data_IF_674436876088
#
_entry.id   IF_674436876088
#
_cell.length_a   1.000
_cell.length_b   1.000
_cell.length_c   1.000
_cell.angle_alpha   90.00
_cell.angle_beta   90.00
_cell.angle_gamma   90.00
#
_symmetry.space_group_name_H-M   'P 1'
#
loop_
_entity.id
_entity.type
_entity.pdbx_description
1 polymer ?
#
# COMPACT_ATOMS: atom_id res chain seq x y z
N UNK A 1 -0.29 16.66 2.69
CA UNK A 1 -0.01 17.33 4.31
C UNK A 1 -1.39 16.89 5.02
N UNK A 2 -2.34 16.20 4.35
CA UNK A 2 -3.33 15.45 5.49
C UNK A 2 -2.56 14.17 6.29
N UNK A 3 -1.73 13.21 5.44
CA UNK A 3 -1.16 11.48 5.49
C UNK A 3 0.06 12.22 7.15
N UNK A 4 0.06 13.11 6.74
CA UNK A 4 1.29 13.43 7.96
C UNK A 4 1.12 13.80 9.18
N UNK A 5 -0.39 14.76 9.48
CA UNK A 5 -0.85 14.93 10.30
C UNK A 5 -1.72 13.56 10.89
N UNK A 6 -2.46 13.39 10.48
CA UNK A 6 -2.86 11.66 10.51
C UNK A 6 -1.95 10.85 11.32
N UNK A 7 -0.69 10.18 11.02
CA UNK A 7 0.30 10.25 11.65
C UNK A 7 1.13 10.48 12.65
N UNK A 8 0.81 12.09 13.34
CA UNK A 8 1.62 12.53 13.93
C UNK A 8 3.05 13.21 13.46
N UNK A 9 3.03 13.47 12.15
CA UNK A 9 4.18 13.50 11.42
C UNK A 9 3.71 15.33 11.14
N UNK A 10 4.97 16.30 11.67
CA UNK A 10 4.31 17.59 11.23
C UNK A 10 5.04 18.15 9.93
N UNK A 11 4.60 19.23 9.70
CA UNK A 11 5.32 19.47 8.20
C UNK A 11 6.67 19.91 8.20
N UNK A 12 7.78 20.57 9.04
CA UNK A 12 8.62 20.85 9.33
C UNK A 12 9.41 19.30 9.14
N UNK A 13 8.81 18.05 9.91
CA UNK A 13 9.47 16.90 9.76
C UNK A 13 9.35 16.25 8.66
N UNK A 14 8.33 16.41 8.06
CA UNK A 14 8.37 15.66 6.35
C UNK A 14 8.61 16.68 4.89
N UNK A 15 8.77 18.04 5.15
CA UNK A 15 9.73 18.10 3.99
C UNK A 15 11.15 17.42 3.90
N UNK A 16 12.02 17.08 5.04
CA UNK A 16 12.92 16.57 4.85
C UNK A 16 13.11 15.13 4.23
N UNK A 17 12.28 14.69 4.25
CA UNK A 17 11.88 13.10 4.06
C UNK A 17 11.41 13.12 2.47
N UNK A 18 10.68 14.20 2.09
CA UNK A 18 10.36 14.28 0.56
C UNK A 18 11.64 14.92 -0.63
N UNK A 19 12.31 15.80 -0.02
CA UNK A 19 13.02 16.37 -0.73
C UNK A 19 14.34 15.52 -0.61
N UNK A 20 14.13 14.54 -0.23
CA UNK A 20 15.26 13.46 -0.53
C UNK A 20 15.06 11.82 -1.49
N UNK A 21 15.66 12.16 -2.50
CA UNK A 21 15.76 11.14 -3.19
C UNK A 21 15.91 9.94 -2.72
N UNK A 22 15.46 9.10 -2.46
CA UNK A 22 15.73 7.77 -2.10
C UNK A 22 15.18 6.56 -2.81
N UNK A 23 16.61 5.63 -2.66
CA UNK A 23 16.25 4.27 -3.85
C UNK A 23 14.71 3.52 -3.06
N UNK A 24 13.59 3.30 -3.98
CA UNK A 24 12.77 2.22 -3.46
C UNK A 24 13.71 0.89 -2.64
N UNK A 25 13.56 0.81 -1.26
CA UNK A 25 14.00 -0.29 -1.49
C UNK A 25 12.54 -0.88 -0.26
N UNK A 26 12.12 -1.74 -1.59
CA UNK A 26 11.01 -2.95 -1.02
C UNK A 26 11.54 -3.66 0.00
N UNK A 27 11.25 -3.52 1.11
CA UNK A 27 12.04 -4.33 2.66
C UNK A 27 11.76 -5.77 1.96
N UNK A 28 12.80 -6.41 2.16
CA UNK A 28 13.19 -7.92 1.24
C UNK A 28 12.45 -8.99 2.23
N UNK A 29 12.68 -8.70 3.75
CA UNK A 29 12.66 -9.85 4.72
C UNK A 29 11.20 -9.26 5.54
N UNK A 30 9.68 -9.03 4.48
CA UNK A 30 8.80 -9.11 5.52
C UNK A 30 8.17 -10.34 5.43
N UNK A 31 7.57 -10.73 6.75
CA UNK A 31 6.25 -11.63 6.60
C UNK A 31 5.42 -11.39 6.05
N UNK A 32 4.42 -12.36 5.72
CA UNK A 32 3.38 -12.27 5.01
C UNK A 32 2.34 -11.57 5.13
N UNK A 33 2.28 -11.24 6.24
CA UNK A 33 1.34 -10.02 6.75
C UNK A 33 1.73 -8.80 6.70
N UNK A 34 2.77 -8.24 6.80
CA UNK A 34 3.66 -7.51 6.64
C UNK A 34 3.34 -6.98 5.68
N UNK A 35 3.79 -8.00 4.45
CA UNK A 35 3.49 -7.39 3.07
C UNK A 35 1.83 -7.07 2.45
N UNK A 36 1.28 -7.73 3.29
CA UNK A 36 -0.14 -7.16 3.10
C UNK A 36 -0.66 -5.70 3.36
N UNK A 37 -0.09 -5.45 4.99
CA UNK A 37 0.04 -4.03 5.52
C UNK A 37 0.65 -2.96 4.53
N UNK A 38 1.70 -3.53 3.94
CA UNK A 38 2.30 -2.49 2.73
C UNK A 38 1.83 -2.35 1.56
N UNK A 39 1.15 -3.08 1.12
CA UNK A 39 0.16 -3.17 -0.11
C UNK A 39 -1.17 -2.61 0.39
N UNK A 40 -1.73 -2.67 1.78
CA UNK A 40 -2.66 -1.87 2.03
C UNK A 40 -2.76 -0.64 2.21
N UNK A 41 -1.40 -0.36 2.87
CA UNK A 41 -1.38 1.19 3.19
C UNK A 41 -1.15 1.80 1.56
N UNK A 42 0.04 1.34 0.53
CA UNK A 42 -0.56 1.93 -0.89
C UNK A 42 -1.62 2.58 -1.03
N UNK A 43 -2.38 1.41 -1.40
CA UNK A 43 -4.02 1.32 -1.79
C UNK A 43 -4.95 2.94 -0.75
N UNK A 44 -4.68 2.25 0.03
CA UNK A 44 -5.46 3.54 1.05
C UNK A 44 -4.88 4.98 0.78
N UNK A 45 -3.65 5.07 0.43
CA UNK A 45 -3.08 6.23 -0.06
C UNK A 45 -3.79 6.83 -1.22
N UNK A 46 -3.89 5.98 -2.03
CA UNK A 46 -4.59 5.95 -3.20
C UNK A 46 -5.88 6.11 -3.29
N UNK A 47 -6.48 5.83 -2.52
CA UNK A 47 -8.00 6.09 -2.83
C UNK A 47 -8.31 7.85 -2.09
N UNK A 48 -6.96 7.90 -0.90
CA UNK A 48 -7.92 9.34 -0.47
C UNK A 48 -7.17 10.28 -1.42
N UNK A 49 -6.36 10.19 -2.21
CA UNK A 49 -6.15 11.42 -2.78
C UNK A 49 -6.82 11.41 -3.84
N UNK A 50 -7.75 10.81 -4.48
CA UNK A 50 -8.74 10.53 -5.14
C UNK A 50 -8.49 10.62 -6.76
N UNK A 51 -6.73 10.12 -6.92
CA UNK A 51 -6.22 10.24 -8.71
C UNK A 51 -5.50 9.30 -8.64
N UNK A 52 -6.13 8.05 -9.66
CA UNK A 52 -5.44 7.16 -10.14
C UNK A 52 -5.27 7.11 -11.42
N UNK A 53 -3.43 7.27 -11.03
CA UNK A 53 -2.91 7.50 -12.23
C UNK A 53 -2.82 6.19 -13.08
N UNK A 54 -2.68 5.77 -14.18
CA UNK A 54 -2.29 4.63 -14.85
C UNK A 54 -0.98 4.20 -14.30
N UNK A 55 0.22 4.73 -14.47
CA UNK A 55 1.37 4.93 -13.84
C UNK A 55 1.94 4.26 -12.67
N UNK A 56 0.56 4.93 -11.89
CA UNK A 56 0.93 4.78 -10.35
C UNK A 56 0.25 3.51 -9.78
N UNK A 57 -0.76 2.77 -10.61
CA UNK A 57 -1.06 1.66 -10.69
C UNK A 57 0.23 0.30 -11.45
N UNK A 58 0.54 0.85 -12.27
CA UNK A 58 1.73 0.32 -13.10
C UNK A 58 3.08 0.07 -11.73
N UNK A 59 3.29 0.59 -11.57
CA UNK A 59 4.30 1.39 -10.26
C UNK A 59 4.38 0.29 -9.15
N UNK A 60 2.67 0.37 -8.87
CA UNK A 60 2.30 -0.35 -7.35
C UNK A 60 2.12 -2.39 -7.90
N UNK A 61 1.64 -2.30 -9.19
CA UNK A 61 2.14 -3.25 -9.26
C UNK A 61 3.26 -3.87 -9.59
N UNK A 62 4.49 -3.10 -9.76
CA UNK A 62 5.43 -3.96 -9.66
C UNK A 62 6.21 -4.02 -8.31
N UNK A 63 5.47 -3.11 -7.00
CA UNK A 63 5.99 -2.81 -5.75
C UNK A 63 5.53 -4.59 -5.29
N UNK A 64 4.35 -5.24 -5.79
CA UNK A 64 3.69 -6.23 -5.63
C UNK A 64 4.35 -7.59 -6.21
N UNK A 65 4.92 -7.21 -7.33
CA UNK A 65 5.91 -8.50 -7.40
C UNK A 65 7.00 -8.76 -6.66
N UNK A 66 7.72 -7.49 -6.60
CA UNK A 66 8.86 -7.59 -6.16
C UNK A 66 8.76 -8.10 -4.43
N UNK A 67 7.21 -7.81 -3.78
CA UNK A 67 7.01 -8.24 -2.34
C UNK A 67 6.70 -10.29 -2.76
N UNK A 68 6.73 -10.60 -3.85
CA UNK A 68 6.29 -12.28 -4.40
C UNK A 68 5.06 -12.10 -4.56
N UNK A 69 4.18 -11.15 -4.39
CA UNK A 69 2.35 -11.13 -5.14
C UNK A 69 2.49 -11.37 -6.67
N UNK A 70 1.60 -11.74 -7.31
CA UNK A 70 0.73 -11.75 -8.64
C UNK A 70 0.71 -10.37 -8.62
N UNK A 71 0.73 -10.01 -10.08
CA UNK A 71 0.25 -8.37 -10.19
C UNK A 71 -1.54 -8.37 -9.87
N UNK A 72 -1.99 -9.11 -10.35
CA UNK A 72 -3.56 -8.95 -10.28
C UNK A 72 -3.73 -8.81 -8.86
N UNK A 73 -3.25 -8.83 -7.55
CA UNK A 73 -3.18 -8.48 -6.39
C UNK A 73 -4.06 -7.01 -5.95
N UNK A 74 -3.59 -5.58 -7.06
CA UNK A 74 -3.30 -4.84 -7.12
C UNK A 74 -4.86 -4.31 -7.44
N UNK A 75 -5.52 -4.74 -8.37
CA UNK A 75 -6.49 -4.87 -8.89
C UNK A 75 -7.73 -5.54 -7.61
N UNK A 76 -7.13 -6.54 -7.39
CA UNK A 76 -7.97 -6.83 -6.07
C UNK A 76 -8.42 -6.11 -4.81
N UNK A 77 -7.52 -5.47 -4.48
CA UNK A 77 -7.07 -4.95 -3.39
C UNK A 77 -7.93 -3.05 -3.80
N UNK A 78 -7.65 -2.84 -4.87
CA UNK A 78 -8.27 -1.57 -5.66
C UNK A 78 -9.90 -1.44 -5.31
N UNK A 79 -10.32 -2.75 -5.86
CA UNK A 79 -11.99 -3.16 -5.50
C UNK A 79 -12.62 -3.24 -4.24
N UNK A 80 -12.07 -3.66 -3.35
CA UNK A 80 -11.49 -4.05 -1.93
C UNK A 80 -11.56 -3.60 -0.43
N UNK A 81 -10.61 -2.21 -0.91
CA UNK A 81 -10.04 -1.33 -0.50
C UNK A 81 -10.95 -0.01 0.02
N UNK A 82 -11.74 0.57 1.14
CA UNK A 82 -12.35 1.66 0.74
C UNK A 82 -11.14 3.00 1.39
N UNK A 83 -12.11 3.76 1.43
CA UNK A 83 -11.39 5.52 1.89
C UNK A 83 -11.20 5.39 3.21
N UNK A 84 -12.60 4.83 3.78
CA UNK A 84 -12.85 4.77 5.27
C UNK A 84 -12.00 3.92 5.95
N UNK A 85 -11.22 3.97 7.37
CA UNK A 85 -11.09 3.20 7.74
C UNK A 85 -12.07 1.20 8.35
N UNK A 86 -11.76 0.08 7.42
CA UNK A 86 -12.53 -0.93 7.60
C UNK A 86 -12.14 -1.67 8.76
N UNK A 87 -13.33 -2.11 9.38
CA UNK A 87 -13.69 -3.04 10.51
C UNK A 87 -12.67 -4.52 10.70
N UNK A 88 -12.42 -4.81 11.43
CA UNK A 88 -11.09 -5.83 11.80
C UNK A 88 -11.65 -7.38 10.72
N UNK A 89 -13.02 -7.73 10.81
CA UNK A 89 -13.85 -8.46 10.06
C UNK A 89 -13.19 -8.58 8.35
N UNK A 90 -13.51 -7.23 7.89
CA UNK A 90 -13.36 -6.94 6.52
C UNK A 90 -11.64 -6.92 6.13
N UNK A 91 -11.19 -6.59 7.41
CA UNK A 91 -10.13 -6.25 7.21
C UNK A 91 -9.12 -8.09 6.75
N UNK A 92 -9.30 -8.86 7.63
CA UNK A 92 -9.14 -10.44 7.73
C UNK A 92 -9.86 -11.00 7.07
N UNK A 93 -10.58 -10.68 6.30
CA UNK A 93 -11.35 -11.09 4.48
C UNK A 93 -10.48 -10.92 3.83
N UNK A 94 -10.10 -9.83 3.83
CA UNK A 94 -9.32 -8.95 2.20
C UNK A 94 -7.85 -9.77 2.70
N UNK A 95 -7.05 -9.61 3.51
CA UNK A 95 -6.16 -10.52 3.97
C UNK A 95 -6.26 -11.92 3.63
N UNK A 96 -7.12 -12.26 3.99
CA UNK A 96 -7.22 -14.24 3.44
C UNK A 96 -7.00 -13.97 1.78
N UNK A 97 -7.93 -13.04 1.52
CA UNK A 97 -7.85 -13.20 -0.21
C UNK A 97 -6.76 -12.97 -1.01
N UNK A 98 -6.01 -11.88 -0.25
CA UNK A 98 -4.63 -11.55 -0.97
C UNK A 98 -4.01 -12.28 -0.65
N UNK A 99 -3.45 -13.02 -0.09
CA UNK A 99 -2.62 -13.99 0.28
C UNK A 99 -2.71 -14.92 -0.99
N UNK A 100 -3.66 -15.24 -0.89
CA UNK A 100 -3.92 -16.36 -2.62
C UNK A 100 -3.38 -16.05 -3.39
N UNK A 101 -2.54 -14.62 -3.63
CA UNK A 101 -2.13 -13.80 -4.51
C UNK A 101 -0.45 -14.06 -4.45
N UNK A 102 -0.38 -14.71 -3.23
CA UNK A 102 1.56 -14.91 -3.32
C UNK A 102 2.25 -15.85 -4.17
N UNK A 103 3.09 -16.07 -4.40
CA UNK A 103 3.80 -17.13 -5.51
C UNK A 103 4.22 -17.99 -4.41
N UNK A 104 4.06 -19.42 -4.52
CA UNK A 104 4.21 -20.53 -4.25
C UNK A 104 6.08 -20.38 -4.07
#
# INVERSE_FOLDING_TARGET
INIGRANNIYPDQLMPLIDKRHTLIVPQDLTDDLKFDYLFSLVQLMKIDERMYKEEMMFCSTIAENLGYRRQVMFELLLNVESTPMGEEEMNRLKGLVQGYLKP
#
